data_IF_632824111500
#
_entry.id   IF_632824111500
#
_cell.length_a   1.000
_cell.length_b   1.000
_cell.length_c   1.000
_cell.angle_alpha   90.00
_cell.angle_beta   90.00
_cell.angle_gamma   90.00
#
_symmetry.space_group_name_H-M   'P 1'
#
loop_
_entity.id
_entity.type
_entity.pdbx_description
1 polymer ?
#
# COMPACT_ATOMS: atom_id res chain seq x y z
N UNK A 1 -1.65 -30.04 10.17
CA UNK A 1 -2.20 -29.44 9.28
C UNK A 1 -1.31 -28.68 8.68
N UNK A 2 -0.73 -27.99 7.84
CA UNK A 2 0.00 -27.23 7.03
C UNK A 2 -0.46 -25.95 7.08
N UNK A 3 -0.08 -25.24 8.01
CA UNK A 3 -0.63 -23.84 8.40
C UNK A 3 0.19 -22.69 6.91
N UNK A 4 -0.82 -23.08 5.68
CA UNK A 4 -0.65 -22.23 4.73
C UNK A 4 -0.74 -20.74 5.36
N UNK A 5 0.35 -19.83 5.16
CA UNK A 5 -0.07 -18.30 5.90
C UNK A 5 0.06 -17.88 4.58
N UNK A 6 -0.90 -16.99 3.99
CA UNK A 6 -0.52 -15.95 2.97
C UNK A 6 -0.28 -14.89 3.69
N UNK A 7 0.94 -13.48 3.22
CA UNK A 7 1.35 -12.60 3.65
C UNK A 7 1.11 -11.48 2.67
N UNK A 8 0.06 -10.66 2.29
CA UNK A 8 -0.70 -9.69 1.33
C UNK A 8 0.25 -8.52 1.72
N UNK A 9 0.90 -7.77 0.80
CA UNK A 9 1.54 -6.56 1.33
C UNK A 9 0.87 -5.67 -0.11
N UNK A 10 0.34 -4.38 0.47
CA UNK A 10 -0.18 -3.66 -0.84
C UNK A 10 1.03 -2.62 -0.69
N UNK A 11 1.31 -1.88 -1.75
CA UNK A 11 1.67 -0.72 -1.50
C UNK A 11 0.90 0.03 -3.02
N UNK A 12 0.51 1.39 -2.68
CA UNK A 12 0.08 2.25 -4.18
C UNK A 12 0.36 4.48 -3.37
N UNK A 13 0.33 4.95 -4.43
CA UNK A 13 0.92 5.94 -3.94
C UNK A 13 -0.52 6.93 -3.93
N UNK A 14 -1.77 6.33 -4.54
CA UNK A 14 -3.10 6.44 -4.36
C UNK A 14 -3.60 5.71 -2.78
N UNK A 15 -4.22 6.65 -2.18
CA UNK A 15 -4.97 5.72 -0.83
C UNK A 15 -6.45 5.10 -1.58
N UNK A 16 -7.08 6.26 -2.42
CA UNK A 16 -8.85 5.44 -2.48
C UNK A 16 -8.53 3.93 -3.85
N UNK A 17 -7.47 4.07 -4.09
CA UNK A 17 -7.50 2.74 -5.55
C UNK A 17 -7.04 1.71 -4.54
N UNK A 18 -6.19 2.10 -3.51
CA UNK A 18 -5.82 1.05 -2.62
C UNK A 18 -6.79 0.48 -1.37
N UNK A 19 -7.91 1.31 -1.13
CA UNK A 19 -8.80 0.80 -0.27
C UNK A 19 -10.01 0.12 -0.70
N UNK A 20 -10.30 0.94 -1.89
CA UNK A 20 -10.82 -0.01 -3.14
C UNK A 20 -10.23 -1.78 -2.90
N UNK A 21 -9.07 -1.37 -3.58
CA UNK A 21 -8.64 -3.68 -3.86
C UNK A 21 -8.46 -3.87 -2.56
N UNK A 22 -8.54 -3.34 -1.21
CA UNK A 22 -7.86 -3.86 0.10
C UNK A 22 -9.33 -4.54 0.37
N UNK A 23 -10.71 -3.91 0.09
CA UNK A 23 -11.94 -4.37 0.61
C UNK A 23 -12.69 -5.64 -0.90
N UNK A 24 -12.39 -5.28 -1.83
CA UNK A 24 -12.28 -6.37 -2.49
C UNK A 24 -11.06 -7.58 -2.36
N UNK A 25 -10.10 -7.83 -1.82
CA UNK A 25 -9.57 -8.76 -2.10
C UNK A 25 -10.52 -9.46 -0.13
N UNK A 26 -10.51 -8.48 0.90
CA UNK A 26 -11.08 -9.18 2.01
C UNK A 26 -12.41 -9.80 1.43
N UNK A 27 -13.23 -8.83 0.96
CA UNK A 27 -14.48 -9.88 0.58
C UNK A 27 -14.25 -11.16 -0.35
N UNK A 28 -13.42 -11.42 -1.04
CA UNK A 28 -13.57 -12.41 -1.88
C UNK A 28 -12.46 -13.53 -0.90
N UNK A 29 -11.36 -12.83 -0.14
CA UNK A 29 -10.59 -14.29 0.90
C UNK A 29 -12.08 -14.39 1.87
N UNK A 30 -12.89 -13.82 2.24
CA UNK A 30 -14.09 -14.15 3.59
C UNK A 30 -15.09 -15.18 2.30
N UNK A 31 -14.61 -15.03 1.37
CA UNK A 31 -15.81 -15.76 0.44
C UNK A 31 -16.00 -17.10 0.26
N UNK A 32 -14.31 -17.38 0.06
CA UNK A 32 -13.56 -18.72 -0.19
C UNK A 32 -13.45 -19.20 1.32
N UNK A 33 -14.06 -18.32 2.42
CA UNK A 33 -13.52 -19.26 3.79
C UNK A 33 -12.20 -19.36 4.14
N UNK A 34 -11.77 -18.42 3.97
CA UNK A 34 -10.15 -17.73 4.48
C UNK A 34 -10.09 -17.27 5.76
N UNK A 35 -9.70 -17.42 6.28
CA UNK A 35 -9.38 -16.47 7.88
C UNK A 35 -8.62 -15.39 8.14
N UNK A 36 -9.17 -14.21 7.55
CA UNK A 36 -8.54 -12.91 7.34
C UNK A 36 -8.18 -12.30 8.68
N UNK A 37 -7.04 -11.82 8.45
CA UNK A 37 -6.53 -11.05 9.72
C UNK A 37 -6.76 -9.61 8.16
N UNK A 38 -7.54 -8.32 9.27
CA UNK A 38 -7.72 -7.01 8.22
C UNK A 38 -7.11 -6.41 7.67
N UNK A 39 -7.54 -5.79 7.09
CA UNK A 39 -6.27 -4.67 6.35
C UNK A 39 -5.58 -4.07 8.01
N UNK A 40 -4.60 -4.35 7.41
CA UNK A 40 -3.52 -3.82 8.92
C UNK A 40 -2.96 -1.86 8.20
N UNK A 41 -3.02 -0.79 8.43
CA UNK A 41 -2.20 -0.14 7.75
C UNK A 41 -0.85 0.10 8.18
N UNK A 42 -0.32 0.08 7.71
CA UNK A 42 1.61 0.47 7.73
C UNK A 42 1.90 2.01 7.28
N UNK A 43 2.95 2.72 8.33
CA UNK A 43 3.29 3.54 7.95
C UNK A 43 3.39 3.97 6.80
N UNK A 44 3.01 5.22 5.86
CA UNK A 44 3.34 6.09 4.73
C UNK A 44 4.57 6.11 4.71
N UNK A 45 5.81 5.60 3.61
CA UNK A 45 6.64 6.29 3.64
C UNK A 45 6.76 7.27 2.55
N UNK A 46 7.72 8.21 2.82
CA UNK A 46 7.34 9.63 2.51
C UNK A 46 8.79 9.89 2.23
N UNK A 47 9.35 9.67 0.98
CA UNK A 47 10.45 9.98 0.28
C UNK A 47 10.58 11.38 -0.42
N UNK A 48 11.08 12.53 0.57
CA UNK A 48 11.32 13.56 0.06
C UNK A 48 12.43 14.34 -0.97
N UNK A 49 12.69 14.82 -2.29
CA UNK A 49 13.69 14.74 -3.12
C UNK A 49 13.94 16.51 -3.15
N UNK A 50 14.81 16.65 -2.89
CA UNK A 50 15.39 18.21 -3.08
C UNK A 50 16.03 18.42 -4.92
N UNK A 51 15.26 19.01 -5.54
CA UNK A 51 15.85 19.55 -7.11
C UNK A 51 15.61 20.99 -7.49
N UNK A 52 17.25 20.85 -7.86
CA UNK A 52 17.21 22.81 -8.37
C UNK A 52 15.70 23.32 -9.10
N UNK A 53 15.67 24.47 -8.63
CA UNK A 53 14.01 24.75 -9.46
C UNK A 53 14.91 25.74 -10.98
N UNK A 54 15.95 25.44 -10.73
CA UNK A 54 16.24 26.51 -12.01
C UNK A 54 17.79 26.14 -12.53
N UNK A 55 17.99 25.59 -13.95
CA UNK A 55 19.43 25.25 -14.45
C UNK A 55 20.89 26.31 -14.42
N UNK A 56 20.25 27.61 -14.21
CA UNK A 56 21.51 29.03 -14.02
C UNK A 56 21.37 29.09 -12.89
N UNK A 57 22.61 29.99 -12.55
CA UNK A 57 23.51 29.52 -11.56
C UNK A 57 23.17 30.66 -10.74
N UNK A 58 21.78 31.38 -10.19
CA UNK A 58 21.69 32.11 -8.79
C UNK A 58 20.18 31.74 -9.24
N UNK A 59 20.01 30.70 -7.83
CA UNK A 59 18.78 30.60 -7.28
C UNK A 59 19.41 29.66 -5.85
N UNK A 60 19.01 30.56 -4.73
CA UNK A 60 18.69 29.87 -3.69
C UNK A 60 18.50 28.60 -3.20
#
# INVERSE_FOLDING_TARGET
MNNQRIRIRLKSFDHRVLDASSKEIVETAKRTGARVAGPIPMPTRIERITVNRSPFVNKK
#
